data_IF_294557600039
#
_entry.id   IF_294557600039
#
_cell.length_a   1.000
_cell.length_b   1.000
_cell.length_c   1.000
_cell.angle_alpha   90.00
_cell.angle_beta   90.00
_cell.angle_gamma   90.00
#
_symmetry.space_group_name_H-M   'P 1'
#
loop_
_entity.id
_entity.type
_entity.pdbx_description
1 polymer ?
#
# COMPACT_ATOMS: atom_id res chain seq x y z
N UNK A 1 20.66 1.46 -2.80
CA UNK A 1 19.50 1.98 -3.27
C UNK A 1 18.98 1.82 -1.70
N UNK A 2 18.32 2.78 -1.27
CA UNK A 2 17.63 2.90 0.45
C UNK A 2 16.45 1.80 -0.01
N UNK A 3 16.06 0.52 0.88
CA UNK A 3 14.33 0.22 0.38
C UNK A 3 13.48 0.86 0.87
N UNK A 4 13.40 1.88 1.36
CA UNK A 4 11.93 3.05 1.32
C UNK A 4 11.60 3.43 -0.32
N UNK A 5 12.64 3.54 -1.04
CA UNK A 5 12.01 3.99 -2.43
C UNK A 5 11.14 2.75 -3.19
N UNK A 6 11.83 1.54 -2.43
CA UNK A 6 11.11 0.42 -3.47
C UNK A 6 9.65 -0.05 -2.49
N UNK A 7 9.91 0.10 -1.65
CA UNK A 7 8.29 0.44 0.00
C UNK A 7 7.36 1.03 -0.86
N UNK A 8 7.89 2.82 -1.33
CA UNK A 8 6.89 3.11 -1.70
C UNK A 8 6.21 3.36 -2.87
N UNK A 9 7.21 2.80 -3.97
CA UNK A 9 6.88 2.74 -5.19
C UNK A 9 5.93 1.29 -4.99
N UNK A 10 6.05 0.44 -4.33
CA UNK A 10 4.85 -0.96 -4.15
C UNK A 10 3.96 -0.21 -3.80
N UNK A 11 3.65 0.41 -2.67
CA UNK A 11 2.48 1.11 -2.07
C UNK A 11 1.54 2.00 -3.05
N UNK A 12 2.36 2.68 -4.03
CA UNK A 12 1.66 3.42 -4.87
C UNK A 12 1.03 2.57 -5.88
N UNK A 13 1.93 1.38 -6.22
CA UNK A 13 1.67 0.64 -7.82
C UNK A 13 0.25 0.26 -6.72
N UNK A 14 0.04 -0.60 -5.66
CA UNK A 14 -1.10 -1.01 -4.73
C UNK A 14 -2.45 -0.29 -5.12
N UNK A 15 -1.99 1.03 -4.46
CA UNK A 15 -2.99 2.20 -4.46
C UNK A 15 -3.69 2.54 -6.00
N UNK A 16 -2.74 2.90 -7.29
CA UNK A 16 -2.98 2.82 -8.46
C UNK A 16 -3.68 1.52 -9.11
N UNK A 17 -3.43 0.52 -8.77
CA UNK A 17 -4.45 -1.01 -9.23
C UNK A 17 -5.89 -1.29 -8.73
N UNK A 18 -5.88 -0.68 -7.21
CA UNK A 18 -7.09 -0.79 -6.94
C UNK A 18 -8.17 0.16 -7.42
N UNK A 19 -7.44 1.48 -7.52
CA UNK A 19 -7.96 2.79 -8.67
C UNK A 19 -9.61 2.19 -9.20
N UNK A 20 -9.33 1.14 -10.01
CA UNK A 20 -10.32 0.95 -11.03
C UNK A 20 -11.78 -0.07 -10.44
N UNK A 21 -11.02 -0.91 -9.32
CA UNK A 21 -12.06 -1.57 -8.50
C UNK A 21 -12.87 -0.58 -7.42
N UNK A 22 -11.80 0.24 -7.17
CA UNK A 22 -13.22 1.15 -6.37
C UNK A 22 -13.92 2.03 -7.12
N UNK A 23 -14.14 2.83 -8.14
CA UNK A 23 -14.58 2.77 -9.66
C UNK A 23 -15.69 2.23 -9.57
N UNK A 24 -15.91 0.85 -9.78
CA UNK A 24 -16.11 -0.38 -9.96
C UNK A 24 -17.55 -0.43 -8.96
N UNK A 25 -16.77 -0.57 -7.96
CA UNK A 25 -17.78 -0.77 -6.42
C UNK A 25 -18.69 0.22 -6.30
N UNK A 26 -17.83 1.66 -6.59
CA UNK A 26 -18.74 2.61 -6.17
C UNK A 26 -20.45 2.68 -7.30
N UNK A 27 -19.92 2.33 -8.32
CA UNK A 27 -20.71 2.23 -9.33
C UNK A 27 -21.91 0.59 -9.21
N UNK A 28 -21.46 -0.12 -8.25
CA UNK A 28 -22.48 -0.97 -7.61
C UNK A 28 -22.01 -2.55 -7.87
N UNK A 29 -20.76 -2.78 -8.15
CA UNK A 29 -20.13 -3.82 -8.09
C UNK A 29 -19.77 -4.45 -6.99
N UNK A 30 -20.65 -5.51 -6.17
CA UNK A 30 -20.05 -5.68 -4.97
C UNK A 30 -18.87 -6.79 -4.91
N UNK A 31 -18.44 -7.40 -5.81
CA UNK A 31 -17.12 -7.96 -6.12
C UNK A 31 -15.79 -7.04 -6.21
N UNK A 32 -16.06 -5.96 -6.56
CA UNK A 32 -14.58 -4.86 -6.67
C UNK A 32 -14.44 -4.37 -5.38
N UNK A 33 -15.60 -4.10 -4.33
CA UNK A 33 -15.30 -4.01 -3.36
C UNK A 33 -14.51 -4.90 -2.35
N UNK A 34 -14.71 -6.49 -2.39
CA UNK A 34 -14.06 -7.45 -2.02
C UNK A 34 -12.58 -7.12 -2.35
N UNK A 35 -12.38 -6.70 -3.40
CA UNK A 35 -10.83 -6.37 -4.33
C UNK A 35 -10.37 -5.74 -3.53
N UNK A 36 -11.08 -4.67 -3.13
CA UNK A 36 -10.68 -3.11 -2.71
C UNK A 36 -10.26 -3.49 -1.02
N UNK A 37 -10.68 -4.04 -0.37
CA UNK A 37 -10.72 -4.52 1.36
C UNK A 37 -9.47 -5.17 1.12
N UNK A 38 -8.83 -6.09 -0.15
CA UNK A 38 -7.82 -7.05 0.14
C UNK A 38 -6.71 -5.81 -0.45
N UNK A 39 -6.98 -4.90 -1.22
CA UNK A 39 -6.00 -4.10 -1.64
C UNK A 39 -5.05 -3.16 -0.13
N UNK A 40 -6.37 -3.06 0.64
CA UNK A 40 -6.15 -2.02 1.74
C UNK A 40 -5.27 -3.38 2.64
N UNK A 41 -5.44 -4.29 2.86
CA UNK A 41 -4.25 -5.01 3.84
C UNK A 41 -3.53 -5.01 3.35
N UNK A 42 -2.83 -5.30 2.06
CA UNK A 42 -1.48 -4.79 1.62
C UNK A 42 -1.04 -3.99 1.84
N UNK A 43 -1.56 -2.63 1.68
CA UNK A 43 -1.55 -1.24 2.03
C UNK A 43 -0.91 -1.23 3.45
N UNK A 44 -1.98 -1.51 4.45
CA UNK A 44 -1.36 -1.67 5.69
C UNK A 44 0.17 -2.62 5.78
N UNK A 45 -0.40 -3.73 5.07
CA UNK A 45 1.32 -4.39 5.76
C UNK A 45 2.49 -3.36 5.36
N UNK A 46 2.49 -2.53 3.78
CA UNK A 46 3.43 -1.91 3.61
C UNK A 46 3.59 -0.52 4.23
N UNK A 47 2.74 -0.16 4.66
CA UNK A 47 2.80 0.88 5.55
C UNK A 47 3.17 0.45 6.99
N UNK A 48 3.06 -0.27 7.25
CA UNK A 48 3.86 -0.89 8.35
C UNK A 48 5.35 -1.19 8.27
N UNK A 49 5.88 -1.54 6.88
CA UNK A 49 6.73 -2.07 6.93
C UNK A 49 7.71 -0.57 6.55
N UNK A 50 7.29 0.81 5.65
CA UNK A 50 7.79 1.61 5.84
C UNK A 50 8.44 2.31 7.29
N UNK A 51 7.33 2.20 8.04
CA UNK A 51 7.20 2.43 9.65
C UNK A 51 8.53 2.04 9.99
N UNK A 52 8.30 0.88 9.85
CA UNK A 52 9.52 -0.02 10.60
C UNK A 52 11.07 0.52 9.99
N UNK A 53 10.64 0.59 9.00
CA UNK A 53 12.21 0.67 8.12
C UNK A 53 12.90 2.05 7.92
N UNK A 54 11.73 3.34 8.34
CA UNK A 54 12.10 4.62 8.84
C UNK A 54 13.15 4.90 10.51
N UNK A 55 12.57 3.82 10.91
CA UNK A 55 12.67 3.72 12.25
C UNK A 55 14.02 3.30 12.47
N UNK A 56 14.51 1.92 11.85
CA UNK A 56 15.54 1.16 11.37
C UNK A 56 16.35 2.11 11.38
N UNK A 57 16.26 3.08 10.17
CA UNK A 57 17.30 3.85 9.03
C UNK A 57 17.12 5.29 10.46
N UNK A 58 16.48 5.98 11.05
CA UNK A 58 16.44 7.08 12.08
C UNK A 58 17.63 6.44 13.37
N UNK A 59 17.77 4.96 13.23
CA UNK A 59 18.43 4.06 14.55
C UNK A 59 20.08 4.36 14.46
N UNK A 60 20.09 4.04 12.96
CA UNK A 60 21.78 3.81 12.47
C UNK A 60 21.96 4.87 12.24
N UNK A 61 21.43 6.25 11.64
CA UNK A 61 22.28 7.20 12.11
C UNK A 61 22.73 8.27 13.14
N UNK A 62 22.79 7.15 14.21
CA UNK A 62 23.55 7.53 15.74
C UNK A 62 24.13 6.53 16.17
#
# INVERSE_FOLDING_TARGET
>A
MNPLNSLFDDLQDVVNDCQTDLTKFVDGNNSAGTRVRKAMQTIKSLAQEVRLEVQDQKNRQF
#
